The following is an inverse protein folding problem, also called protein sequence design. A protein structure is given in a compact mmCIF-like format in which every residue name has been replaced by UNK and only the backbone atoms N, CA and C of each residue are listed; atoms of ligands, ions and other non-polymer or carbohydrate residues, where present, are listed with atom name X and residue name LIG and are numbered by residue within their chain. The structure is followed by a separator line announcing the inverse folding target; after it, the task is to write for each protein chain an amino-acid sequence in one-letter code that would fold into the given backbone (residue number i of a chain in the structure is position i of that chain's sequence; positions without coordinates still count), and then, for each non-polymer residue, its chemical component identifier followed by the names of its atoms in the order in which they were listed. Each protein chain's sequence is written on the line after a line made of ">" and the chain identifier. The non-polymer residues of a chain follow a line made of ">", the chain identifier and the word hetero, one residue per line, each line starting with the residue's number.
data_IF_612461760829
#
_entry.id   IF_612461760829
#
_cell.length_a   1.000
_cell.length_b   1.000
_cell.length_c   1.000
_cell.angle_alpha   90.00
_cell.angle_beta   90.00
_cell.angle_gamma   90.00
#
_symmetry.space_group_name_H-M   'P 1'
#
loop_
_entity.id
_entity.type
_entity.pdbx_description
1 polymer ?
#
# COMPACT_ATOMS: atom_id res chain seq x y z
N UNK A 1 10.18 50.51 44.71
CA UNK A 1 9.56 49.81 44.19
C UNK A 1 9.90 49.24 42.68
N UNK A 2 11.09 50.07 42.66
CA UNK A 2 11.83 50.20 41.30
C UNK A 2 12.69 48.90 40.92
N UNK A 3 12.98 48.09 41.84
CA UNK A 3 13.90 47.34 41.72
C UNK A 3 13.14 45.81 41.62
N UNK A 4 11.84 45.80 41.87
CA UNK A 4 11.20 44.85 41.52
C UNK A 4 10.45 44.73 40.66
N UNK A 5 10.14 45.60 39.37
CA UNK A 5 10.13 45.35 38.26
C UNK A 5 11.06 44.60 37.07
N UNK A 6 12.43 44.81 37.19
CA UNK A 6 13.49 44.49 36.61
C UNK A 6 14.07 43.24 36.73
N UNK A 7 13.05 42.22 37.89
CA UNK A 7 13.07 40.51 37.81
C UNK A 7 12.03 40.05 37.55
N UNK A 8 10.84 40.97 36.76
CA UNK A 8 9.72 40.42 35.85
C UNK A 8 9.70 40.22 34.36
N UNK A 9 10.90 40.88 34.34
CA UNK A 9 10.94 41.30 32.61
C UNK A 9 12.02 40.53 32.01
N UNK A 10 13.08 39.53 32.94
CA UNK A 10 13.74 38.82 32.22
C UNK A 10 13.51 37.20 32.55
N UNK A 11 12.49 36.99 33.35
CA UNK A 11 11.16 35.61 33.05
C UNK A 11 10.84 35.89 31.78
N UNK A 12 10.92 36.15 30.47
CA UNK A 12 10.31 36.25 29.04
C UNK A 12 10.79 34.93 28.83
N UNK A 13 10.17 33.99 28.42
CA UNK A 13 9.12 33.18 27.46
C UNK A 13 10.66 32.49 27.13
N UNK A 14 11.37 31.65 27.53
CA UNK A 14 11.94 30.70 26.36
C UNK A 14 10.69 29.28 26.29
N UNK A 15 9.60 29.94 24.96
CA UNK A 15 8.62 29.31 24.31
C UNK A 15 9.45 28.52 22.88
N UNK A 16 10.21 27.66 23.05
CA UNK A 16 10.77 27.14 21.71
C UNK A 16 9.51 26.54 20.66
N UNK A 17 9.29 27.14 19.82
CA UNK A 17 8.81 26.74 18.75
C UNK A 17 9.61 25.87 18.03
N UNK A 18 9.67 24.44 18.06
CA UNK A 18 10.48 23.07 17.82
C UNK A 18 9.33 23.59 16.84
N UNK A 19 9.82 24.19 15.52
CA UNK A 19 9.47 24.29 13.93
C UNK A 19 10.23 23.21 13.35
N UNK A 20 9.96 21.41 13.43
CA UNK A 20 10.14 20.57 12.65
C UNK A 20 9.89 21.06 10.82
N UNK A 21 10.93 21.48 10.48
CA UNK A 21 10.40 21.56 8.83
C UNK A 21 11.37 20.06 8.67
N UNK A 22 10.38 19.34 7.90
CA UNK A 22 10.25 18.53 6.82
C UNK A 22 11.50 18.92 5.97
N UNK A 23 12.42 18.55 5.60
CA UNK A 23 13.25 19.02 4.55
C UNK A 23 13.55 17.59 3.63
N UNK A 24 13.10 18.01 2.47
CA UNK A 24 13.14 16.95 1.36
C UNK A 24 11.81 16.10 1.31
N UNK A 25 11.04 16.35 1.59
CA UNK A 25 9.87 15.80 1.53
C UNK A 25 9.29 16.37 -0.34
N UNK A 26 9.15 15.17 -1.12
CA UNK A 26 9.13 15.62 -2.36
C UNK A 26 7.12 14.89 -2.14
N UNK A 27 6.71 15.65 -3.60
CA UNK A 27 5.09 15.73 -4.20
C UNK A 27 5.23 15.44 -5.52
N UNK A 28 4.77 14.31 -6.03
CA UNK A 28 4.80 13.67 -7.57
C UNK A 28 3.31 13.31 -8.33
N UNK A 29 2.86 13.76 -9.14
CA UNK A 29 1.78 13.10 -9.65
C UNK A 29 1.05 12.03 -10.74
N UNK A 30 2.78 11.56 -10.87
CA UNK A 30 3.24 10.03 -11.77
C UNK A 30 3.87 9.34 -10.97
N UNK A 31 4.36 8.24 -11.34
CA UNK A 31 4.91 7.54 -10.83
C UNK A 31 6.67 7.12 -11.40
N UNK A 32 6.61 7.48 -12.91
CA UNK A 32 7.13 7.16 -14.14
C UNK A 32 7.05 8.06 -15.24
N UNK A 33 8.15 8.03 -16.22
CA UNK A 33 7.95 8.68 -17.21
C UNK A 33 9.23 10.03 -17.81
N UNK A 34 9.60 9.74 -16.86
CA UNK A 34 11.00 11.04 -16.77
C UNK A 34 10.29 12.53 -17.17
N UNK A 35 9.15 13.06 -16.90
CA UNK A 35 8.84 14.31 -17.48
C UNK A 35 8.48 15.01 -15.83
N UNK A 36 8.35 16.20 -16.40
CA UNK A 36 8.17 17.21 -14.88
C UNK A 36 7.15 16.68 -14.21
N UNK A 37 6.83 16.36 -13.16
CA UNK A 37 5.38 15.64 -12.32
C UNK A 37 5.69 14.29 -12.22
N UNK A 38 6.91 13.36 -12.53
CA UNK A 38 6.66 12.14 -12.62
C UNK A 38 7.78 12.05 -10.57
N UNK A 39 8.05 10.85 -10.09
CA UNK A 39 8.90 10.42 -9.08
C UNK A 39 10.32 10.25 -9.62
N UNK A 40 10.11 9.58 -10.91
CA UNK A 40 11.46 9.44 -11.39
C UNK A 40 12.11 10.57 -11.67
N UNK A 41 11.74 11.88 -12.06
CA UNK A 41 11.95 12.97 -12.34
C UNK A 41 13.34 13.80 -11.96
N UNK A 42 12.99 13.63 -10.35
CA UNK A 42 13.64 13.96 -9.72
C UNK A 42 15.39 13.74 -9.77
N UNK A 43 16.07 14.84 -9.48
CA UNK A 43 17.70 14.47 -9.76
C UNK A 43 18.63 14.39 -8.78
N UNK A 44 19.05 12.61 -8.69
CA UNK A 44 19.49 11.90 -7.48
C UNK A 44 20.71 12.35 -6.95
N UNK A 45 21.11 13.68 -7.15
CA UNK A 45 21.72 14.30 -6.83
C UNK A 45 21.53 15.25 -5.62
N UNK A 46 20.18 15.89 -5.76
CA UNK A 46 19.47 16.59 -4.83
C UNK A 46 18.81 16.15 -3.70
N UNK A 47 18.79 14.69 -3.89
CA UNK A 47 18.10 14.07 -3.16
C UNK A 47 18.71 13.12 -1.55
N UNK A 48 18.25 13.20 -0.40
CA UNK A 48 19.32 12.53 0.67
C UNK A 48 18.86 10.85 1.10
N UNK A 49 19.22 10.32 1.67
CA UNK A 49 19.17 8.52 2.24
C UNK A 49 17.85 9.21 3.18
N UNK A 50 16.57 8.40 2.66
CA UNK A 50 15.57 8.89 4.15
C UNK A 50 14.38 10.15 3.73
N UNK A 51 14.50 10.17 2.63
CA UNK A 51 13.92 11.59 2.10
C UNK A 51 12.57 10.63 1.33
N UNK A 52 11.05 11.55 1.81
CA UNK A 52 10.38 10.78 1.98
C UNK A 52 9.45 11.57 0.89
N UNK A 53 8.81 10.64 0.08
CA UNK A 53 7.82 11.50 -1.20
C UNK A 53 6.54 10.91 -1.16
N UNK A 54 5.82 11.58 -1.50
CA UNK A 54 4.34 11.39 -1.46
C UNK A 54 3.66 11.58 -3.40
N UNK A 55 3.29 10.54 -3.46
CA UNK A 55 2.95 10.31 -5.46
C UNK A 55 1.29 10.24 -5.05
N UNK A 56 0.34 10.83 -5.73
CA UNK A 56 -0.78 11.18 -6.13
C UNK A 56 -0.93 10.64 -7.53
N UNK A 57 -1.31 9.62 -8.24
CA UNK A 57 -1.33 9.14 -9.41
C UNK A 57 -2.48 8.20 -9.62
N UNK A 58 -3.70 8.53 -10.41
CA UNK A 58 -5.13 7.51 -10.76
C UNK A 58 -5.88 7.46 -9.51
N UNK A 59 -5.77 8.29 -8.74
CA UNK A 59 -6.66 8.39 -7.22
C UNK A 59 -6.02 7.58 -6.05
N UNK A 60 -4.69 7.12 -6.55
CA UNK A 60 -4.09 6.24 -5.31
C UNK A 60 -2.99 6.70 -5.04
N UNK A 61 -2.48 6.86 -3.81
CA UNK A 61 -1.46 7.55 -2.81
C UNK A 61 -0.92 7.39 -2.52
N UNK A 62 0.82 7.23 -3.15
CA UNK A 62 1.85 6.24 -2.78
C UNK A 62 2.64 6.96 -1.93
N UNK A 63 3.12 6.09 -0.92
CA UNK A 63 4.31 6.75 0.49
C UNK A 63 5.72 5.97 -0.60
N UNK A 64 6.41 7.06 -0.72
CA UNK A 64 8.15 6.10 -0.40
C UNK A 64 8.76 7.09 0.33
N UNK A 65 9.99 6.09 0.58
CA UNK A 65 10.91 6.98 1.04
C UNK A 65 11.96 6.22 0.19
N UNK A 66 13.03 6.86 0.07
CA UNK A 66 14.15 7.17 -0.35
C UNK A 66 15.41 6.04 -0.06
N UNK A 67 16.10 5.20 -0.46
CA UNK A 67 16.90 4.54 0.37
C UNK A 67 18.18 4.83 -1.08
N UNK A 68 19.62 5.03 -0.32
CA UNK A 68 20.64 5.70 -0.98
C UNK A 68 21.51 4.89 -1.40
N UNK A 69 21.79 3.15 -0.97
CA UNK A 69 22.55 2.53 -1.03
C UNK A 69 21.77 1.07 -1.66
N UNK A 70 20.29 1.00 -1.87
CA UNK A 70 19.53 0.18 -2.48
C UNK A 70 20.07 -0.88 -3.30
N UNK A 71 20.51 -0.02 -4.77
CA UNK A 71 21.22 -0.71 -5.83
C UNK A 71 20.06 -1.38 -6.86
N UNK A 72 18.98 -1.94 -6.01
CA UNK A 72 18.08 -2.55 -6.80
C UNK A 72 17.20 -2.24 -7.96
N UNK A 73 16.87 -3.18 -8.61
CA UNK A 73 16.59 -2.98 -10.09
C UNK A 73 15.22 -2.70 -10.37
N UNK A 74 14.58 -1.19 -11.33
CA UNK A 74 13.99 -0.49 -11.15
C UNK A 74 12.40 -1.36 -11.44
N UNK A 75 11.54 -1.18 -10.37
CA UNK A 75 10.11 -1.90 -10.62
C UNK A 75 8.69 -1.26 -9.98
N UNK A 76 8.56 -0.54 -11.01
CA UNK A 76 7.54 0.02 -10.49
C UNK A 76 6.28 -0.67 -10.17
N UNK A 77 4.89 -0.30 -9.13
CA UNK A 77 5.14 0.54 -8.41
C UNK A 77 5.89 0.28 -7.14
N UNK A 78 6.91 -0.67 -6.81
CA UNK A 78 7.50 -1.03 -5.52
C UNK A 78 9.15 -0.34 -5.15
N UNK A 79 9.51 -0.41 -7.08
CA UNK A 79 11.02 0.49 -6.78
C UNK A 79 11.21 1.85 -7.64
N UNK A 80 10.74 2.70 -7.58
CA UNK A 80 11.29 3.41 -8.35
C UNK A 80 13.19 4.52 -8.76
N UNK A 81 13.74 4.23 -9.80
CA UNK A 81 14.91 5.09 -9.98
C UNK A 81 14.75 6.39 -10.22
N UNK A 82 15.37 6.89 -9.93
CA UNK A 82 15.39 8.66 -10.17
C UNK A 82 16.59 8.40 -11.58
N UNK A 83 16.02 9.06 -12.77
CA UNK A 83 16.05 9.08 -14.45
C UNK A 83 17.83 10.05 -14.37
N UNK A 84 17.84 11.24 -13.47
CA UNK A 84 19.22 12.03 -13.43
C UNK A 84 20.05 11.57 -12.22
N UNK A 85 21.12 11.33 -11.95
CA UNK A 85 22.20 11.19 -11.49
C UNK A 85 21.78 10.11 -10.42
N UNK A 86 20.94 9.21 -10.71
CA UNK A 86 20.60 8.15 -8.99
C UNK A 86 21.42 7.64 -8.83
N UNK A 87 22.67 7.10 -9.42
CA UNK A 87 23.71 6.06 -8.72
C UNK A 87 23.03 5.05 -8.24
N UNK A 88 23.12 4.54 -6.95
CA UNK A 88 22.15 3.18 -6.10
C UNK A 88 21.21 3.98 -5.53
N UNK A 89 21.12 5.31 -5.72
CA UNK A 89 19.53 4.93 -4.98
C UNK A 89 18.39 5.11 -5.93
N UNK A 90 17.33 4.67 -4.66
CA UNK A 90 16.12 4.30 -4.85
C UNK A 90 14.59 4.50 -4.18
N UNK A 91 14.01 5.29 -4.53
CA UNK A 91 12.61 5.13 -3.76
C UNK A 91 12.08 3.57 -3.96
N UNK A 92 12.16 3.32 -2.47
CA UNK A 92 11.14 2.35 -2.21
C UNK A 92 9.90 2.53 -1.51
N UNK A 93 8.82 1.70 -2.17
CA UNK A 93 7.20 1.69 -1.63
C UNK A 93 7.29 1.34 0.06
N UNK A 94 6.56 2.60 0.89
CA UNK A 94 6.33 1.95 2.22
C UNK A 94 4.80 1.58 2.26
N UNK A 95 4.08 2.69 1.65
CA UNK A 95 2.30 2.06 1.97
C UNK A 95 1.78 2.83 0.37
N UNK A 96 0.60 1.62 0.25
CA UNK A 96 -0.54 2.63 -0.38
C UNK A 96 -1.38 3.10 -0.03
N UNK A 97 -1.72 5.03 -0.11
CA UNK A 97 -2.89 4.95 1.00
C UNK A 97 -4.12 4.77 -0.31
N UNK A 98 -4.90 3.76 -0.30
CA UNK A 98 -5.79 3.60 -1.02
C UNK A 98 -7.12 3.63 -0.73
N UNK A 99 -8.42 4.30 -1.38
CA UNK A 99 -9.26 3.69 -0.72
C UNK A 99 -9.62 1.62 -0.93
N UNK A 100 -10.91 1.50 -1.06
CA UNK A 100 -11.41 0.61 -1.42
C UNK A 100 -11.31 0.75 -2.73
N UNK A 101 -10.36 -0.60 -3.29
CA UNK A 101 -10.41 -0.79 -4.63
C UNK A 101 -11.12 -1.94 -5.36
N UNK A 102 -11.31 -1.90 -6.34
CA UNK A 102 -12.38 -2.80 -6.91
C UNK A 102 -11.35 -4.21 -7.85
N UNK A 103 -11.93 -5.17 -7.48
CA UNK A 103 -11.28 -5.79 -8.83
C UNK A 103 -11.72 -5.70 -10.23
N UNK A 104 -10.90 -6.07 -10.70
CA UNK A 104 -11.70 -5.97 -12.18
C UNK A 104 -12.49 -7.20 -12.83
N UNK A 105 -13.97 -7.30 -13.49
CA UNK A 105 -15.25 -7.58 -13.93
C UNK A 105 -14.70 -9.04 -14.31
N UNK A 106 -14.74 -10.23 -14.19
CA UNK A 106 -14.86 -11.59 -14.54
C UNK A 106 -13.22 -11.89 -14.42
N UNK A 107 -12.83 -11.50 -13.50
CA UNK A 107 -11.05 -11.91 -13.22
C UNK A 107 -11.27 -12.34 -11.79
N UNK A 108 -11.02 -14.04 -11.98
CA UNK A 108 -10.93 -14.81 -11.56
C UNK A 108 -9.38 -15.06 -10.23
N UNK A 109 -8.58 -14.12 -11.07
CA UNK A 109 -7.06 -14.21 -10.35
C UNK A 109 -6.57 -12.61 -9.75
N UNK A 110 -7.62 -12.14 -9.58
CA UNK A 110 -7.43 -10.69 -9.57
C UNK A 110 -6.02 -10.46 -8.42
N UNK A 111 -5.28 -8.89 -9.67
CA UNK A 111 -4.27 -8.48 -8.80
C UNK A 111 -4.70 -8.01 -7.27
N UNK A 112 -3.55 -7.97 -6.31
CA UNK A 112 -3.48 -7.45 -5.10
C UNK A 112 -2.04 -6.36 -5.23
N UNK A 113 -1.15 -6.30 -6.00
CA UNK A 113 -0.26 -5.53 -6.47
C UNK A 113 -0.26 -4.21 -5.66
N UNK A 114 -1.33 -3.55 -5.39
CA UNK A 114 -1.47 -2.08 -5.34
C UNK A 114 -3.04 -2.34 -4.19
N UNK A 115 -2.61 -2.38 -3.19
CA UNK A 115 -3.06 -2.31 -1.85
C UNK A 115 -3.53 -3.31 -1.23
N UNK A 116 -4.40 -2.82 0.15
CA UNK A 116 -4.87 -4.25 1.17
C UNK A 116 -6.15 -3.98 1.41
N UNK A 117 -7.03 -3.53 0.48
CA UNK A 117 -8.52 -3.62 0.96
C UNK A 117 -8.70 -3.16 -0.14
N UNK A 118 -9.61 -4.14 -0.54
CA UNK A 118 -10.28 -4.55 -1.55
C UNK A 118 -11.81 -4.63 -2.05
N UNK A 119 -12.63 -4.63 -2.92
CA UNK A 119 -14.03 -4.82 -2.99
C UNK A 119 -14.68 -5.64 -4.26
N UNK A 120 -15.00 -6.53 -4.34
CA UNK A 120 -15.78 -7.20 -5.43
C UNK A 120 -16.59 -6.83 -6.61
N UNK A 121 -16.22 -6.96 -7.71
CA UNK A 121 -16.97 -5.83 -8.79
C UNK A 121 -17.79 -7.32 -9.09
N UNK A 122 -17.93 -8.23 -9.29
CA UNK A 122 -19.52 -9.26 -9.65
C UNK A 122 -19.35 -9.93 -9.38
N UNK A 123 -19.90 -11.28 -9.68
CA UNK A 123 -20.53 -12.68 -8.98
C UNK A 123 -19.32 -13.73 -9.68
N UNK A 124 -17.69 -13.25 -10.00
CA UNK A 124 -16.87 -14.11 -10.70
C UNK A 124 -16.40 -15.06 -9.31
N UNK A 125 -16.09 -16.22 -9.77
CA UNK A 125 -15.10 -17.76 -9.06
C UNK A 125 -14.00 -16.41 -8.87
N UNK A 126 -13.38 -16.16 -7.83
CA UNK A 126 -11.66 -16.49 -7.53
C UNK A 126 -11.15 -17.60 -6.68
N UNK A 127 -10.02 -17.91 -7.91
CA UNK A 127 -9.20 -18.76 -7.54
C UNK A 127 -7.65 -18.33 -7.18
N UNK A 128 -7.64 -17.37 -7.36
CA UNK A 128 -6.44 -16.94 -6.73
C UNK A 128 -5.97 -15.09 -6.48
N UNK A 129 -5.01 -14.60 -5.89
CA UNK A 129 -4.64 -13.19 -5.82
C UNK A 129 -3.49 -13.24 -6.94
N UNK A 130 -3.37 -12.65 -7.58
CA UNK A 130 -2.15 -12.45 -8.24
C UNK A 130 -0.86 -11.15 -7.73
N UNK A 131 0.32 -11.28 -7.42
CA UNK A 131 1.25 -10.35 -7.22
C UNK A 131 0.95 -10.25 -5.24
N UNK A 132 0.80 -11.31 -5.07
CA UNK A 132 1.34 -11.78 -3.44
C UNK A 132 2.49 -11.51 -2.99
N UNK A 133 3.15 -11.06 -2.12
CA UNK A 133 4.17 -11.68 -1.40
C UNK A 133 4.19 -11.98 -0.05
N UNK A 134 5.20 -12.91 0.58
CA UNK A 134 5.07 -13.15 2.24
C UNK A 134 4.68 -12.33 2.90
N UNK A 135 3.94 -12.28 3.78
CA UNK A 135 3.48 -11.79 5.10
C UNK A 135 1.89 -10.38 4.35
N UNK A 136 1.88 -10.79 3.32
CA UNK A 136 1.01 -9.59 2.61
C UNK A 136 -0.58 -9.99 2.94
N UNK A 137 -1.05 -8.84 3.61
CA UNK A 137 -2.54 -9.38 4.33
C UNK A 137 -3.53 -8.45 3.49
N UNK A 138 -4.70 -9.02 3.03
CA UNK A 138 -5.97 -8.32 2.04
C UNK A 138 -6.72 -8.47 3.02
N UNK A 139 -8.08 -7.46 2.89
CA UNK A 139 -9.27 -7.45 3.18
C UNK A 139 -9.96 -7.41 1.91
N UNK A 140 -10.87 -8.46 1.73
CA UNK A 140 -11.58 -7.97 0.68
C UNK A 140 -13.49 -8.15 1.23
N UNK A 141 -14.22 -7.00 0.40
CA UNK A 141 -15.56 -6.55 0.84
C UNK A 141 -16.14 -6.96 -0.65
N UNK A 142 -16.93 -8.25 -0.09
CA UNK A 142 -17.86 -8.87 -0.75
C UNK A 142 -19.57 -7.69 -1.36
N UNK A 143 -19.27 -7.43 -2.63
CA UNK A 143 -20.52 -6.28 -3.28
C UNK A 143 -21.00 -7.06 -4.12
N UNK A 144 -21.28 -8.39 -4.24
CA UNK A 144 -21.88 -9.39 -4.98
C UNK A 144 -21.84 -10.74 -4.65
N UNK A 145 -22.67 -11.46 -4.73
CA UNK A 145 -22.33 -13.12 -4.53
C UNK A 145 -21.42 -13.73 -5.55
N UNK A 146 -20.49 -14.47 -4.65
CA UNK A 146 -19.17 -15.20 -5.29
C UNK A 146 -18.87 -15.88 -4.23
N UNK A 147 -17.61 -16.95 -4.95
CA UNK A 147 -17.37 -18.16 -4.64
C UNK A 147 -15.76 -17.65 -4.25
N UNK A 148 -14.97 -18.18 -3.34
CA UNK A 148 -13.69 -18.20 -3.22
C UNK A 148 -13.43 -19.78 -4.13
N UNK A 149 -12.89 -20.62 -4.65
CA UNK A 149 -12.63 -21.80 -4.94
C UNK A 149 -11.69 -22.00 -4.31
N UNK A 150 -11.76 -22.92 -2.88
CA UNK A 150 -10.73 -23.28 -1.84
C UNK A 150 -10.35 -24.80 -2.41
N UNK A 151 -11.41 -25.37 -3.09
CA UNK A 151 -11.10 -27.11 -2.85
C UNK A 151 -10.98 -27.14 -4.49
N UNK A 152 -10.78 -26.67 -5.88
CA UNK A 152 -10.38 -26.80 -7.10
C UNK A 152 -8.84 -26.41 -7.47
N UNK A 153 -8.94 -24.69 -6.46
CA UNK A 153 -7.46 -24.62 -6.49
C UNK A 153 -6.37 -25.54 -5.72
N UNK A 154 -7.05 -27.37 -5.90
CA UNK A 154 -6.08 -28.27 -5.32
C UNK A 154 -5.22 -28.33 -6.40
N UNK A 155 -4.53 -27.36 -7.44
CA UNK A 155 -3.24 -27.66 -8.32
C UNK A 155 -2.00 -27.82 -7.43
N UNK A 156 -0.95 -28.35 -8.04
CA UNK A 156 0.26 -28.25 -7.14
C UNK A 156 0.64 -26.95 -6.68
N UNK A 157 -0.07 -25.68 -6.88
CA UNK A 157 -0.17 -24.66 -6.51
C UNK A 157 -1.66 -23.99 -5.20
N UNK A 158 -1.48 -24.63 -4.74
CA UNK A 158 -2.60 -24.11 -3.56
C UNK A 158 -3.03 -23.22 -3.13
N UNK A 159 -3.22 -22.07 -3.99
CA UNK A 159 -2.92 -20.78 -3.90
C UNK A 159 -4.14 -19.90 -3.06
N UNK A 160 -5.52 -21.00 -2.67
CA UNK A 160 -6.09 -20.02 -1.41
C UNK A 160 -6.38 -20.97 -0.39
N UNK A 161 -6.37 -20.71 0.64
CA UNK A 161 -6.34 -22.36 1.74
C UNK A 161 -7.00 -21.79 2.55
N UNK A 162 -8.22 -21.88 2.87
CA UNK A 162 -9.40 -21.55 3.64
C UNK A 162 -10.26 -22.35 4.26
N UNK A 163 -10.87 -23.30 3.41
CA UNK A 163 -11.60 -24.46 3.98
C UNK A 163 -11.55 -25.44 3.18
N UNK A 164 -12.51 -26.74 3.65
CA UNK A 164 -12.50 -27.73 2.17
C UNK A 164 -13.31 -27.74 1.23
N UNK A 165 -14.11 -26.95 1.57
CA UNK A 165 -15.63 -26.71 0.84
C UNK A 165 -15.20 -24.88 0.04
N UNK A 166 -15.23 -24.84 -1.15
CA UNK A 166 -15.30 -23.51 -1.67
C UNK A 166 -16.07 -22.47 -0.81
N UNK A 167 -15.75 -21.17 -0.43
CA UNK A 167 -16.19 -20.32 0.43
C UNK A 167 -17.32 -19.26 -0.34
N UNK A 168 -18.70 -19.56 -0.35
CA UNK A 168 -19.47 -18.95 -1.35
C UNK A 168 -19.58 -17.22 0.36
N UNK A 169 -19.45 -16.31 -0.39
CA UNK A 169 -19.30 -14.95 -0.30
C UNK A 169 -20.69 -14.15 -0.76
N UNK A 170 -21.53 -13.05 0.24
CA UNK A 170 -22.39 -12.63 0.02
C UNK A 170 -22.37 -11.13 0.04
N UNK A 171 -23.22 -10.55 -0.35
CA UNK A 171 -23.36 -8.72 -0.55
C UNK A 171 -23.15 -8.10 1.03
N UNK A 172 -22.00 -7.53 1.40
CA UNK A 172 -21.65 -7.62 3.10
C UNK A 172 -20.46 -8.05 3.89
N UNK A 173 -20.12 -9.25 3.14
CA UNK A 173 -18.65 -10.16 3.60
C UNK A 173 -17.59 -9.66 3.90
N UNK A 174 -17.22 -9.91 4.44
CA UNK A 174 -15.66 -9.43 4.61
C UNK A 174 -14.69 -10.56 4.91
N UNK A 175 -13.80 -11.00 3.97
CA UNK A 175 -12.40 -11.66 4.08
C UNK A 175 -11.87 -11.14 4.24
N UNK A 176 -10.48 -11.77 5.14
CA UNK A 176 -8.90 -11.31 5.13
C UNK A 176 -7.91 -12.74 4.62
N UNK A 177 -7.57 -12.00 4.55
CA UNK A 177 -6.48 -13.19 3.77
C UNK A 177 -4.75 -12.88 3.95
N UNK A 178 -3.57 -13.96 4.07
CA UNK A 178 -2.71 -14.00 4.71
C UNK A 178 -1.98 -14.56 3.46
N UNK A 179 -1.20 -14.11 2.76
CA UNK A 179 -0.22 -14.51 1.83
C UNK A 179 1.12 -14.68 2.80
N UNK A 180 1.36 -16.27 2.64
CA UNK A 180 2.19 -16.93 3.29
C UNK A 180 3.52 -17.04 2.62
N UNK A 181 3.69 -17.44 1.29
CA UNK A 181 5.16 -17.43 0.58
C UNK A 181 5.53 -16.56 -0.71
N UNK A 182 4.17 -15.70 -0.94
CA UNK A 182 4.55 -15.09 -2.41
C UNK A 182 2.98 -15.74 -3.14
N UNK A 183 2.37 -16.96 -3.09
CA UNK A 183 1.69 -17.54 -3.77
C UNK A 183 0.59 -18.01 -3.14
N UNK A 184 0.68 -18.66 -1.64
CA UNK A 184 -0.38 -19.24 -1.00
C UNK A 184 -0.66 -18.22 0.22
N UNK A 185 -2.22 -18.15 -0.09
CA UNK A 185 -3.08 -17.53 0.60
C UNK A 185 -3.73 -18.16 1.51
N UNK A 186 -4.04 -17.73 2.88
CA UNK A 186 -4.57 -18.63 3.94
C UNK A 186 -5.88 -17.22 4.28
N UNK A 187 -7.21 -18.28 5.02
CA UNK A 187 -7.81 -17.40 5.10
C UNK A 187 -7.79 -16.67 6.45
N UNK A 188 -7.21 -16.26 7.37
CA UNK A 188 -7.81 -15.59 8.53
C UNK A 188 -8.72 -15.07 9.47
N UNK A 189 -9.85 -14.85 8.44
CA UNK A 189 -11.21 -14.54 9.09
C UNK A 189 -12.39 -14.45 7.69
N UNK A 190 -13.25 -14.69 8.26
CA UNK A 190 -14.35 -14.28 7.45
C UNK A 190 -15.12 -14.31 8.56
N UNK A 191 -15.88 -12.90 8.32
CA UNK A 191 -17.22 -12.39 8.88
C UNK A 191 -18.37 -11.94 7.77
N UNK A 192 -19.40 -13.20 8.07
CA UNK A 192 -20.41 -13.30 7.51
C UNK A 192 -20.99 -11.94 8.15
N UNK A 193 -21.27 -11.18 6.91
CA UNK A 193 -22.27 -10.21 7.13
C UNK A 193 -24.15 -10.45 6.29
N UNK A 194 -23.95 -11.39 5.67
CA UNK A 194 -24.74 -11.68 5.06
C UNK A 194 -25.92 -12.44 6.08
N UNK A 195 -27.50 -13.18 5.21
CA UNK A 195 -28.28 -13.42 5.84
C UNK A 195 -27.82 -15.32 5.45
N UNK A 196 -27.11 -15.83 4.80
CA UNK A 196 -26.81 -17.05 4.81
C UNK A 196 -25.62 -17.55 5.17
N UNK A 197 -25.85 -17.95 6.83
CA UNK A 197 -24.59 -18.15 8.00
C UNK A 197 -23.95 -19.32 7.29
N UNK A 198 -22.65 -18.91 6.69
CA UNK A 198 -21.66 -20.08 6.23
C UNK A 198 -20.33 -20.19 6.78
#
# INVERSE_FOLDING_TARGET
>A
MKKLLSILIFLSLFLSTQAFALTGAIGATSLTGGTSGALDWYDGSTLNDGDPALVSADGITYFYRLDADSAATESSPGIIKPDNNAGDKRWILQDIGTGLIAFGTTDGTPSVLIGTRFTTADTTTITDFDDGYAGKIITVLAKHSLTFDTTTAQDASHNLDGSSADITADTGDILVWLCEDGTTWQLISNNDASVDNN
#
